data_IF_879587967839
#
_entry.id   IF_879587967839
#
_cell.length_a   1.000
_cell.length_b   1.000
_cell.length_c   1.000
_cell.angle_alpha   90.00
_cell.angle_beta   90.00
_cell.angle_gamma   90.00
#
_symmetry.space_group_name_H-M   'P 1'
#
loop_
_entity.id
_entity.type
_entity.pdbx_description
1 polymer ?
#
# COMPACT_ATOMS: atom_id res chain seq x y z
N UNK A 1 4.19 -23.53 -27.98
CA UNK A 1 3.66 -23.15 -26.62
C UNK A 1 4.54 -23.89 -25.88
N UNK A 2 4.99 -22.88 -25.15
CA UNK A 2 5.86 -23.59 -23.80
C UNK A 2 5.00 -24.36 -22.76
N UNK A 3 4.66 -26.02 -22.24
CA UNK A 3 3.74 -25.83 -21.30
C UNK A 3 4.67 -25.94 -19.92
N UNK A 4 4.44 -24.76 -19.53
CA UNK A 4 5.10 -24.43 -18.17
C UNK A 4 4.29 -25.82 -17.22
N UNK A 5 5.07 -26.74 -17.17
CA UNK A 5 4.87 -27.63 -15.94
C UNK A 5 5.23 -27.00 -14.35
N UNK A 6 4.14 -26.34 -13.75
CA UNK A 6 3.87 -25.53 -12.84
C UNK A 6 3.55 -26.32 -11.59
N UNK A 7 4.01 -27.34 -10.37
CA UNK A 7 3.69 -27.69 -9.56
C UNK A 7 3.23 -26.42 -8.84
N UNK A 8 2.03 -26.48 -8.10
CA UNK A 8 1.75 -25.51 -6.85
C UNK A 8 1.87 -25.86 -5.50
N UNK A 9 2.45 -25.13 -4.88
CA UNK A 9 2.61 -25.15 -3.10
C UNK A 9 1.90 -24.91 -2.29
N UNK A 10 1.37 -25.45 -1.34
CA UNK A 10 -0.21 -25.13 -0.77
C UNK A 10 0.93 -24.84 0.64
N UNK A 11 0.72 -23.50 0.93
CA UNK A 11 0.96 -22.95 2.59
C UNK A 11 -0.17 -24.17 3.73
N UNK A 12 0.50 -23.76 5.06
CA UNK A 12 -0.25 -24.31 6.32
C UNK A 12 -2.05 -24.09 5.95
N UNK A 13 -2.46 -23.29 5.41
CA UNK A 13 -3.84 -22.47 5.30
C UNK A 13 -4.62 -23.33 4.12
N UNK A 14 -3.82 -24.17 3.06
CA UNK A 14 -4.25 -24.40 2.00
C UNK A 14 -3.73 -23.62 1.17
N UNK A 15 -3.82 -22.69 1.12
CA UNK A 15 -4.04 -21.82 0.39
C UNK A 15 -2.12 -22.18 -1.04
N UNK A 16 -2.30 -21.83 -2.37
CA UNK A 16 -1.16 -21.80 -3.13
C UNK A 16 -0.59 -20.54 -2.99
N UNK A 17 0.50 -20.24 -2.84
CA UNK A 17 1.40 -19.22 -2.50
C UNK A 17 3.04 -19.63 -3.32
N UNK A 18 3.16 -20.62 -3.70
CA UNK A 18 4.42 -20.80 -4.43
C UNK A 18 4.36 -21.55 -5.53
N UNK A 19 5.20 -21.75 -6.46
CA UNK A 19 5.52 -22.23 -7.48
C UNK A 19 6.50 -22.70 -8.08
N UNK A 20 7.27 -24.43 -8.52
CA UNK A 20 7.88 -24.76 -8.59
C UNK A 20 7.99 -24.78 -10.28
N UNK A 21 8.89 -24.32 -10.81
CA UNK A 21 8.73 -23.66 -12.48
C UNK A 21 10.07 -24.50 -13.35
N UNK A 22 9.57 -25.20 -13.96
CA UNK A 22 10.36 -25.93 -14.99
C UNK A 22 11.36 -24.49 -15.81
N UNK A 23 12.49 -24.35 -15.97
CA UNK A 23 13.30 -23.71 -16.42
C UNK A 23 14.20 -24.34 -17.53
N UNK A 24 15.31 -23.43 -18.44
CA UNK A 24 15.80 -24.20 -19.57
C UNK A 24 17.12 -24.96 -18.35
N UNK A 25 17.24 -24.75 -17.34
CA UNK A 25 17.80 -25.43 -16.67
C UNK A 25 17.85 -26.08 -15.03
N UNK A 26 16.51 -26.90 -15.32
CA UNK A 26 16.20 -27.61 -14.21
C UNK A 26 14.91 -26.82 -13.38
N UNK A 27 14.59 -26.35 -12.09
CA UNK A 27 13.15 -25.94 -11.57
C UNK A 27 13.99 -24.54 -10.64
N UNK A 28 13.09 -24.00 -10.75
CA UNK A 28 13.33 -22.65 -9.92
C UNK A 28 12.13 -22.74 -8.95
N UNK A 29 11.71 -22.39 -7.42
CA UNK A 29 10.52 -22.00 -6.74
C UNK A 29 10.51 -20.46 -6.51
N UNK A 30 9.30 -20.08 -6.93
CA UNK A 30 9.00 -18.94 -7.22
C UNK A 30 7.65 -18.18 -5.77
N UNK A 31 7.91 -17.39 -5.08
CA UNK A 31 6.17 -16.95 -4.65
C UNK A 31 5.52 -16.27 -5.90
N UNK A 32 4.29 -16.72 -5.64
CA UNK A 32 3.02 -16.12 -6.57
C UNK A 32 2.63 -14.83 -6.31
N UNK A 33 2.81 -13.49 -6.71
CA UNK A 33 2.01 -12.80 -6.93
C UNK A 33 0.84 -12.75 -7.36
N UNK A 34 -0.44 -12.44 -6.38
CA UNK A 34 -1.28 -12.73 -6.67
C UNK A 34 -1.84 -11.14 -7.03
N UNK A 35 -2.32 -10.77 -7.78
CA UNK A 35 -2.94 -9.31 -8.20
C UNK A 35 -4.47 -9.52 -7.80
N UNK A 36 -4.68 -8.22 -7.35
CA UNK A 36 -6.48 -8.44 -6.44
C UNK A 36 -6.38 -7.25 -7.53
N UNK A 37 -7.90 -7.40 -7.78
CA UNK A 37 -8.68 -5.92 -8.80
C UNK A 37 -8.57 -4.94 -7.92
N UNK A 38 -8.39 -3.93 -7.95
CA UNK A 38 -7.69 -2.21 -7.41
C UNK A 38 -9.22 -1.85 -7.32
N UNK A 39 -9.99 -2.27 -8.28
CA UNK A 39 -11.47 -1.44 -8.44
C UNK A 39 -12.31 -2.85 -7.53
N UNK A 40 -13.22 -2.52 -6.61
CA UNK A 40 -14.15 -3.35 -6.17
C UNK A 40 -15.28 -2.74 -6.49
N UNK A 41 -16.76 -3.68 -6.79
CA UNK A 41 -17.92 -2.83 -6.97
C UNK A 41 -18.44 -2.94 -5.40
N UNK A 42 -19.01 -2.15 -4.89
CA UNK A 42 -19.91 -1.71 -3.86
C UNK A 42 -20.48 -3.31 -3.13
N UNK A 43 -21.22 -3.81 -4.67
CA UNK A 43 -21.43 -5.57 -3.94
C UNK A 43 -20.77 -5.91 -3.48
N UNK A 44 -19.35 -6.05 -4.11
CA UNK A 44 -18.18 -7.10 -3.47
C UNK A 44 -17.16 -6.69 -1.91
N UNK A 45 -17.62 -5.63 -1.38
CA UNK A 45 -17.05 -5.12 -0.30
C UNK A 45 -17.90 -5.55 1.00
N UNK A 46 -17.31 -6.24 1.44
CA UNK A 46 -17.71 -7.24 3.07
C UNK A 46 -18.75 -6.04 3.60
N UNK A 47 -19.64 -6.64 3.74
CA UNK A 47 -20.64 -5.83 5.01
C UNK A 47 -19.90 -5.28 6.00
N UNK A 48 -18.88 -5.39 6.72
CA UNK A 48 -18.08 -4.92 7.71
C UNK A 48 -17.44 -3.67 7.46
N UNK A 49 -17.81 -3.44 6.16
CA UNK A 49 -16.68 -2.47 5.61
C UNK A 49 -17.33 -1.00 4.77
N UNK A 50 -19.02 -1.74 4.50
CA UNK A 50 -19.83 -0.43 4.17
C UNK A 50 -20.56 -0.02 4.90
N UNK A 51 -20.40 -0.06 6.57
CA UNK A 51 -21.30 0.79 7.71
C UNK A 51 -19.74 2.57 8.07
N UNK A 52 -19.46 2.70 7.03
CA UNK A 52 -18.54 3.79 6.72
C UNK A 52 -19.39 5.46 6.99
N UNK A 53 -20.63 5.18 6.58
CA UNK A 53 -21.38 6.52 6.81
C UNK A 53 -21.72 7.61 8.29
N UNK A 54 -20.38 7.78 8.63
CA UNK A 54 -19.98 8.71 9.58
C UNK A 54 -19.33 9.92 9.43
N UNK A 55 -19.48 10.16 8.53
CA UNK A 55 -18.95 11.50 8.06
C UNK A 55 -19.91 12.92 8.07
N UNK A 56 -19.46 13.79 9.18
CA UNK A 56 -19.91 15.20 9.19
C UNK A 56 -21.13 15.66 9.56
N UNK A 57 -21.15 15.44 10.54
CA UNK A 57 -22.28 16.02 11.85
C UNK A 57 -21.88 17.81 11.42
N UNK A 58 -22.69 18.75 11.16
CA UNK A 58 -22.14 20.08 11.33
C UNK A 58 -22.29 20.45 12.62
N UNK A 59 -20.41 20.80 13.44
CA UNK A 59 -20.06 22.15 14.23
C UNK A 59 -21.54 22.73 15.19
N UNK A 60 -21.03 22.81 15.91
CA UNK A 60 -21.53 23.50 17.58
C UNK A 60 -20.85 23.03 18.36
N UNK A 61 -19.64 23.65 18.59
CA UNK A 61 -18.81 24.19 19.98
C UNK A 61 -17.63 25.03 19.81
N UNK A 62 -18.33 26.45 19.68
CA UNK A 62 -17.07 27.21 20.33
C UNK A 62 -16.32 26.90 21.42
N UNK A 63 -15.29 26.89 21.26
CA UNK A 63 -14.12 27.80 22.24
C UNK A 63 -13.11 27.66 21.63
N UNK A 64 -11.95 28.75 20.79
CA UNK A 64 -11.51 29.09 20.58
C UNK A 64 -10.06 29.01 21.79
N UNK A 65 -9.30 27.71 21.16
CA UNK A 65 -7.87 27.73 21.47
C UNK A 65 -6.91 27.99 20.08
N UNK A 66 -6.34 30.13 20.40
CA UNK A 66 -5.52 30.36 19.31
C UNK A 66 -4.48 29.55 19.33
N UNK A 67 -4.15 28.79 18.03
CA UNK A 67 -3.02 28.13 18.17
C UNK A 67 -1.64 28.36 18.08
N UNK A 68 -0.57 27.97 18.54
CA UNK A 68 0.89 28.39 18.56
C UNK A 68 1.45 29.45 17.24
N UNK A 69 1.95 30.17 17.54
CA UNK A 69 2.25 30.64 15.96
C UNK A 69 3.92 29.81 15.38
N UNK A 70 3.83 29.61 14.95
CA UNK A 70 4.98 28.61 14.46
C UNK A 70 6.04 29.50 13.66
N UNK A 71 6.85 29.55 14.74
CA UNK A 71 8.34 30.30 13.83
C UNK A 71 8.35 30.07 12.22
N UNK A 72 8.66 31.25 11.59
CA UNK A 72 8.93 31.00 10.08
C UNK A 72 9.88 30.12 9.86
N UNK A 73 10.49 29.47 8.71
CA UNK A 73 11.81 29.10 8.81
C UNK A 73 12.90 30.15 8.69
N UNK A 74 13.85 29.62 9.19
CA UNK A 74 15.17 31.10 9.05
C UNK A 74 15.73 31.06 8.04
N UNK A 75 15.84 31.95 7.35
CA UNK A 75 16.77 32.38 5.87
C UNK A 75 18.08 31.47 5.59
N UNK A 76 17.88 31.24 4.86
CA UNK A 76 19.52 29.84 3.98
C UNK A 76 20.51 30.67 4.12
N UNK A 77 21.58 29.91 4.71
CA UNK A 77 23.29 31.06 4.84
C UNK A 77 23.17 31.19 3.58
N UNK A 78 23.98 32.24 3.83
CA UNK A 78 24.85 32.58 2.31
C UNK A 78 25.59 32.23 2.11
N UNK A 79 25.84 31.97 0.52
CA UNK A 79 26.84 30.71 -0.21
C UNK A 79 28.13 31.40 0.03
N UNK A 80 28.84 30.53 0.31
CA UNK A 80 30.30 30.18 0.25
C UNK A 80 30.80 31.32 -0.36
N UNK A 81 32.16 32.73 -0.21
CA UNK A 81 32.56 33.24 -1.16
C UNK A 81 33.66 32.74 -1.44
N UNK A 82 34.64 32.66 -3.13
CA UNK A 82 35.21 32.25 -3.23
C UNK A 82 36.51 32.60 -3.12
N UNK A 83 37.64 31.99 -2.77
CA UNK A 83 38.89 32.35 -1.72
C UNK A 83 39.72 32.50 -3.42
N UNK A 84 40.11 33.79 -3.17
CA UNK A 84 41.13 34.27 -4.67
C UNK A 84 42.49 33.59 -4.47
#
# INVERSE_FOLDING_TARGET
MSRVYQEYISGKDGIERVAKLRVANGFVIRPLQRLYPLEMSISDLPSDIALGENFLEPNKDSDRLKSPEIPGPSPPAPNPVPEV
#
